data_IF_006841716666
#
_entry.id   IF_006841716666
#
_cell.length_a   1.000
_cell.length_b   1.000
_cell.length_c   1.000
_cell.angle_alpha   90.00
_cell.angle_beta   90.00
_cell.angle_gamma   90.00
#
_symmetry.space_group_name_H-M   'P 1'
#
loop_
_entity.id
_entity.type
_entity.pdbx_description
1 polymer ?
#
# COMPACT_ATOMS: atom_id res chain seq x y z
N UNK A 1 -14.28 4.27 14.27
CA UNK A 1 -13.81 3.39 13.59
C UNK A 1 -13.01 3.63 12.22
N UNK A 2 -11.30 3.47 12.29
CA UNK A 2 -10.91 4.12 11.57
C UNK A 2 -11.01 2.80 10.28
N UNK A 3 -10.62 3.39 8.75
CA UNK A 3 -10.46 2.71 7.56
C UNK A 3 -8.94 3.54 6.83
N UNK A 4 -8.39 2.76 6.62
CA UNK A 4 -7.18 3.29 5.98
C UNK A 4 -7.02 2.14 4.52
N UNK A 5 -6.90 2.87 3.41
CA UNK A 5 -6.67 2.74 1.87
C UNK A 5 -5.27 2.60 1.61
N UNK A 6 -4.44 2.00 1.53
CA UNK A 6 -2.99 1.87 0.91
C UNK A 6 -2.98 1.57 -0.90
N UNK A 7 -3.10 2.54 -1.49
CA UNK A 7 -2.84 2.27 -3.17
C UNK A 7 -0.97 1.71 -3.26
N UNK A 8 -0.85 1.02 -3.76
CA UNK A 8 0.61 0.32 -4.39
C UNK A 8 0.44 0.06 -5.91
N UNK A 9 1.85 -0.24 -6.34
CA UNK A 9 1.62 -1.08 -7.30
C UNK A 9 1.59 -2.39 -7.44
N UNK A 10 0.75 -2.79 -8.38
CA UNK A 10 0.71 -4.64 -8.63
C UNK A 10 2.43 -5.17 -8.39
N UNK A 11 1.79 -6.50 -7.69
CA UNK A 11 3.53 -7.47 -7.79
C UNK A 11 3.73 -8.02 -6.43
N UNK A 12 2.97 -7.42 -5.39
CA UNK A 12 3.69 -7.96 -3.88
C UNK A 12 2.84 -9.05 -3.42
N UNK A 13 3.57 -10.03 -2.86
CA UNK A 13 2.88 -11.37 -2.77
C UNK A 13 1.73 -11.39 -1.33
N UNK A 14 0.94 -12.03 -1.71
CA UNK A 14 -0.19 -12.19 -0.67
C UNK A 14 0.54 -12.25 0.75
N UNK A 15 1.46 -12.65 1.14
CA UNK A 15 2.41 -12.51 2.55
C UNK A 15 3.10 -10.79 2.23
N UNK A 16 3.19 -10.32 1.88
CA UNK A 16 3.70 -8.92 1.87
C UNK A 16 2.51 -8.35 2.39
N UNK A 17 1.57 -8.47 1.73
CA UNK A 17 0.30 -7.43 1.58
C UNK A 17 -0.25 -7.63 3.33
N UNK A 18 -0.23 -9.33 3.82
CA UNK A 18 -0.84 -9.44 4.72
C UNK A 18 0.24 -9.39 6.37
N UNK A 19 1.78 -8.87 5.96
CA UNK A 19 2.40 -7.75 6.53
C UNK A 19 1.90 -6.47 6.78
N UNK A 20 1.70 -5.82 5.69
CA UNK A 20 1.78 -4.02 5.57
C UNK A 20 0.21 -4.23 6.75
N UNK A 21 -1.12 -5.02 6.12
CA UNK A 21 -2.05 -4.76 6.77
C UNK A 21 -1.88 -4.85 8.12
N UNK A 22 -1.05 -5.93 8.35
CA UNK A 22 -0.93 -5.82 9.92
C UNK A 22 -0.11 -4.90 10.85
N UNK A 23 0.82 -4.37 10.19
CA UNK A 23 1.47 -3.02 10.42
C UNK A 23 1.08 -2.16 10.62
N UNK A 24 -0.12 -1.85 9.55
CA UNK A 24 -0.87 -0.42 9.77
C UNK A 24 -1.80 -0.60 10.63
N UNK A 25 -2.34 -1.44 10.99
CA UNK A 25 -2.92 -2.24 12.23
C UNK A 25 -2.43 -1.60 13.11
N UNK A 26 -1.42 -2.46 13.57
CA UNK A 26 -0.54 -2.58 14.85
C UNK A 26 -0.45 -0.93 14.86
N UNK A 27 0.33 -0.29 14.48
CA UNK A 27 0.51 1.24 14.18
C UNK A 27 -0.57 1.92 15.08
N UNK A 28 -1.99 1.76 14.38
CA UNK A 28 -3.24 2.33 14.72
C UNK A 28 -2.95 2.53 16.28
N UNK A 29 -3.27 0.93 16.71
CA UNK A 29 -3.86 0.60 18.04
C UNK A 29 -2.06 0.66 19.18
N UNK A 30 -0.62 1.14 18.70
CA UNK A 30 0.21 1.80 19.48
C UNK A 30 -0.14 3.56 19.70
N UNK A 31 -0.19 3.88 18.84
CA UNK A 31 -0.14 5.50 18.33
C UNK A 31 -1.55 5.87 19.23
N UNK A 32 -2.76 5.38 18.33
CA UNK A 32 -4.12 6.29 19.36
C UNK A 32 -4.82 5.37 20.05
N UNK A 33 -4.86 4.22 20.29
CA UNK A 33 -5.05 2.93 21.27
C UNK A 33 -6.41 2.63 20.75
N UNK A 34 -6.28 2.25 19.22
CA UNK A 34 -7.98 1.61 18.74
C UNK A 34 -7.20 0.32 18.60
N UNK A 35 -8.49 -0.02 18.55
CA UNK A 35 -8.56 -1.92 18.81
C UNK A 35 -8.48 -2.60 17.82
N UNK A 36 -7.52 -3.01 17.49
CA UNK A 36 -7.50 -3.97 15.99
C UNK A 36 -8.89 -4.38 15.28
N UNK A 37 -9.90 -5.01 15.74
CA UNK A 37 -10.73 -5.18 15.49
C UNK A 37 -11.99 -4.00 14.97
N UNK A 38 -11.29 -2.83 15.59
CA UNK A 38 -12.09 -1.62 14.66
C UNK A 38 -11.59 -0.80 13.48
N UNK A 39 -10.22 -1.57 13.19
CA UNK A 39 -9.50 -1.45 12.39
C UNK A 39 -9.97 -2.23 11.03
N UNK A 40 -9.51 -1.19 9.81
CA UNK A 40 -10.06 -1.74 8.62
C UNK A 40 -8.92 -1.27 7.60
N UNK A 41 -8.26 -2.07 7.06
CA UNK A 41 -7.03 -1.62 6.04
C UNK A 41 -7.54 -2.05 4.59
N UNK A 42 -7.60 -1.35 3.51
CA UNK A 42 -7.83 -2.57 2.25
C UNK A 42 -6.65 -2.14 1.09
N UNK A 43 -6.08 -2.54 0.38
CA UNK A 43 -4.83 -2.64 -0.17
C UNK A 43 -5.52 -2.32 -1.82
N UNK A 44 -5.41 -1.30 -2.69
CA UNK A 44 -5.64 -0.98 -4.10
C UNK A 44 -4.26 -1.47 -4.95
N UNK A 45 -4.36 -2.27 -5.73
CA UNK A 45 -3.21 -2.40 -6.33
C UNK A 45 -3.35 -1.89 -7.63
N UNK A 46 -2.09 -1.41 -8.32
CA UNK A 46 -2.48 -0.59 -9.60
C UNK A 46 -1.61 -0.70 -10.61
N UNK A 47 -1.53 -1.63 -11.45
CA UNK A 47 -0.65 -1.72 -12.56
C UNK A 47 -0.03 -0.76 -12.87
N UNK A 48 1.42 -0.90 -12.89
CA UNK A 48 2.45 0.57 -13.41
C UNK A 48 2.23 1.33 -14.66
N UNK A 49 1.03 0.22 -15.31
CA UNK A 49 0.97 0.92 -16.29
C UNK A 49 -0.40 2.33 -16.22
N UNK A 50 -1.02 2.04 -14.93
CA UNK A 50 -1.88 3.08 -14.57
C UNK A 50 -1.84 3.58 -13.85
N UNK A 51 -0.33 3.90 -13.09
CA UNK A 51 0.03 4.74 -12.28
C UNK A 51 1.16 6.15 -12.87
N UNK A 52 0.48 7.14 -12.87
CA UNK A 52 1.25 8.06 -13.44
C UNK A 52 2.17 9.34 -12.37
N UNK A 53 3.04 9.37 -12.93
CA UNK A 53 3.82 10.39 -11.94
C UNK A 53 4.41 11.29 -13.02
N UNK A 54 3.73 12.51 -13.27
CA UNK A 54 4.86 13.80 -13.67
C UNK A 54 4.56 13.60 -15.11
N UNK A 55 2.92 13.08 -15.50
CA UNK A 55 2.41 12.81 -16.55
C UNK A 55 2.85 11.27 -17.60
N UNK A 56 4.08 10.54 -16.85
CA UNK A 56 4.53 9.69 -17.16
C UNK A 56 3.89 8.01 -16.93
N UNK A 57 3.51 7.20 -16.96
CA UNK A 57 3.61 5.81 -16.78
C UNK A 57 4.64 5.56 -15.83
N UNK A 58 4.18 4.78 -14.82
CA UNK A 58 5.47 4.37 -13.86
C UNK A 58 5.97 3.05 -14.74
N UNK A 59 5.72 2.57 -15.26
CA UNK A 59 6.56 1.32 -16.05
C UNK A 59 7.60 2.26 -17.16
N UNK A 60 6.71 3.38 -17.35
CA UNK A 60 7.92 4.16 -18.31
C UNK A 60 9.36 4.82 -17.62
N UNK A 61 9.00 5.19 -16.31
CA UNK A 61 9.98 5.35 -15.56
C UNK A 61 10.60 4.27 -15.55
N UNK A 62 10.38 3.51 -14.85
CA UNK A 62 11.24 2.22 -14.29
C UNK A 62 12.00 1.67 -15.19
N UNK A 63 12.24 2.28 -16.57
CA UNK A 63 13.02 1.46 -17.49
C UNK A 63 13.95 2.46 -17.68
N UNK A 64 14.12 3.92 -17.35
CA UNK A 64 15.30 4.69 -16.81
C UNK A 64 15.92 4.95 -15.53
N UNK A 65 15.18 4.20 -14.31
CA UNK A 65 15.73 4.17 -13.41
C UNK A 65 15.65 2.90 -12.17
N UNK A 66 16.57 2.91 -11.93
CA UNK A 66 17.42 1.59 -10.33
C UNK A 66 15.98 1.46 -9.60
N UNK A 67 15.70 0.07 -9.68
CA UNK A 67 14.58 -0.28 -8.98
C UNK A 67 15.42 0.11 -6.99
N UNK A 68 14.22 0.67 -6.30
CA UNK A 68 14.89 1.12 -4.94
C UNK A 68 14.94 -0.21 -3.93
#
# INVERSE_FOLDING_TARGET
MPFVTVHMWSGRSKEAKAKVIKAITDALTESAGIPAEATQVAIIEVPQENWGIGGVCASERQAHQPHP
#
